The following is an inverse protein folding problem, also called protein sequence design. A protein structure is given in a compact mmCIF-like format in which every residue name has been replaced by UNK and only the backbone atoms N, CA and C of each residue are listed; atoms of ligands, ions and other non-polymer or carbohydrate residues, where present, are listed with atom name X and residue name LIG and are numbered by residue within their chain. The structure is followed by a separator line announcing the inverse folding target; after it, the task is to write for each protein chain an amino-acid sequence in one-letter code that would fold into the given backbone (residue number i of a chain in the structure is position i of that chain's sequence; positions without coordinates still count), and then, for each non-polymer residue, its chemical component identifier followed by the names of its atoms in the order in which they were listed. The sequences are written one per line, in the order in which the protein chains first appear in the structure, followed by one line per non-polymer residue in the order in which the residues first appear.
data_IF_039893217184
#
_entry.id   IF_039893217184
#
_cell.length_a   1.000
_cell.length_b   1.000
_cell.length_c   1.000
_cell.angle_alpha   90.00
_cell.angle_beta   90.00
_cell.angle_gamma   90.00
#
_symmetry.space_group_name_H-M   'P 1'
#
loop_
_entity.id
_entity.type
_entity.pdbx_description
1 polymer ?
#
# COMPACT_ATOMS: atom_id res chain seq x y z
N UNK A 1 -1.68 21.16 -13.87
CA UNK A 1 -0.45 20.93 -13.85
C UNK A 1 0.05 21.17 -12.00
N UNK A 2 0.93 20.36 -11.71
CA UNK A 2 0.84 20.92 -9.74
C UNK A 2 1.52 22.22 -9.58
N UNK A 3 1.19 22.90 -9.03
CA UNK A 3 1.51 24.62 -7.92
C UNK A 3 3.10 24.60 -8.03
N UNK A 4 3.47 23.62 -7.07
CA UNK A 4 4.82 23.15 -5.94
C UNK A 4 5.40 21.70 -6.96
N UNK A 5 5.77 21.67 -8.33
CA UNK A 5 6.03 20.22 -8.75
C UNK A 5 7.03 19.68 -8.20
N UNK A 6 8.66 20.02 -7.39
CA UNK A 6 9.67 20.07 -6.72
C UNK A 6 9.03 18.97 -5.13
N UNK A 7 8.17 19.70 -4.52
CA UNK A 7 7.30 19.11 -3.37
C UNK A 7 6.11 17.63 -3.99
N UNK A 8 5.72 18.06 -5.01
CA UNK A 8 4.82 16.61 -5.42
C UNK A 8 5.75 15.67 -5.91
N UNK A 9 6.80 16.24 -7.01
CA UNK A 9 7.97 14.89 -7.00
C UNK A 9 8.19 14.08 -6.28
N UNK A 10 8.89 15.12 -5.18
CA UNK A 10 9.50 14.25 -4.07
C UNK A 10 8.26 12.95 -2.99
N UNK A 11 7.46 13.85 -2.77
CA UNK A 11 6.12 13.33 -2.54
C UNK A 11 5.79 11.86 -3.31
N UNK A 12 5.55 12.22 -4.68
CA UNK A 12 5.57 10.87 -5.38
C UNK A 12 6.77 9.76 -5.27
N UNK A 13 8.11 10.28 -5.43
CA UNK A 13 9.03 9.27 -5.39
C UNK A 13 9.26 8.41 -3.56
N UNK A 14 8.18 9.05 -3.12
CA UNK A 14 8.20 8.41 -1.75
C UNK A 14 7.20 6.82 -1.68
N UNK A 15 5.88 7.61 -2.51
CA UNK A 15 5.06 6.77 -2.99
C UNK A 15 5.44 5.41 -3.55
N UNK A 16 6.29 6.02 -5.08
CA UNK A 16 6.79 4.83 -6.11
C UNK A 16 7.80 4.03 -5.11
N UNK A 17 8.41 4.55 -4.43
CA UNK A 17 9.66 3.46 -3.47
C UNK A 17 8.65 2.80 -2.67
N UNK A 18 7.77 3.12 -2.13
CA UNK A 18 6.95 2.32 -1.37
C UNK A 18 6.36 0.78 -1.71
N UNK A 19 5.87 1.50 -3.09
CA UNK A 19 4.60 0.84 -3.89
C UNK A 19 5.92 -0.78 -4.74
N UNK A 20 7.17 0.13 -4.98
CA UNK A 20 7.58 -1.03 -5.68
C UNK A 20 8.63 -2.37 -4.38
N UNK A 21 8.83 -1.10 -3.09
CA UNK A 21 9.17 -2.43 -2.00
C UNK A 21 8.35 -3.28 -1.75
N UNK A 22 7.17 -2.97 -1.63
CA UNK A 22 5.49 -3.74 -1.18
C UNK A 22 6.27 -4.96 -2.49
N UNK A 23 5.43 -4.17 -3.64
CA UNK A 23 5.61 -5.41 -4.77
C UNK A 23 6.94 -6.06 -4.66
N UNK A 24 7.85 -6.09 -4.63
CA UNK A 24 9.11 -6.71 -4.92
C UNK A 24 9.24 -7.50 -3.62
N UNK A 25 8.64 -7.68 -2.50
CA UNK A 25 8.57 -8.17 -1.55
C UNK A 25 7.62 -9.30 -1.67
N UNK A 26 6.69 -8.93 -2.48
CA UNK A 26 5.94 -10.29 -2.93
C UNK A 26 6.49 -11.87 -3.47
N UNK A 27 7.67 -11.14 -3.98
CA UNK A 27 8.32 -12.04 -4.87
C UNK A 27 8.81 -13.03 -3.70
N UNK A 28 9.01 -12.52 -2.57
CA UNK A 28 10.09 -13.57 -1.77
C UNK A 28 9.52 -13.75 -0.24
N UNK A 29 8.64 -12.88 0.01
CA UNK A 29 7.34 -13.45 1.19
C UNK A 29 5.85 -13.54 0.68
N UNK A 30 4.97 -13.98 1.38
CA UNK A 30 3.39 -14.51 1.52
C UNK A 30 3.10 -13.00 1.32
N UNK A 31 1.58 -13.14 0.55
CA UNK A 31 0.75 -11.87 0.89
C UNK A 31 0.54 -11.16 2.03
N UNK A 32 0.17 -12.15 3.04
CA UNK A 32 -0.86 -11.84 4.55
C UNK A 32 0.42 -11.16 5.10
N UNK A 33 2.12 -11.61 5.07
CA UNK A 33 3.45 -10.66 5.42
C UNK A 33 3.57 -9.67 5.31
N UNK A 34 3.28 -9.84 3.84
CA UNK A 34 3.47 -8.53 2.87
C UNK A 34 2.74 -7.35 3.42
N UNK A 35 1.26 -7.72 3.29
CA UNK A 35 0.14 -6.54 3.84
C UNK A 35 0.32 -6.29 5.37
N UNK A 36 0.28 -6.84 6.22
CA UNK A 36 0.75 -6.77 7.45
C UNK A 36 2.11 -5.72 7.46
N UNK A 37 3.03 -5.74 7.11
CA UNK A 37 3.82 -4.46 7.06
C UNK A 37 3.37 -3.69 6.43
N UNK A 38 3.06 -3.30 5.52
CA UNK A 38 2.44 -2.13 4.86
C UNK A 38 1.09 -1.34 5.76
N UNK A 39 0.40 -2.28 6.03
CA UNK A 39 -0.43 -1.77 7.40
C UNK A 39 -0.01 -1.60 8.67
N UNK A 40 1.54 -1.83 8.86
CA UNK A 40 1.96 -0.85 10.29
C UNK A 40 2.15 0.71 9.54
N UNK A 41 1.77 0.85 8.48
CA UNK A 41 1.05 2.80 7.92
C UNK A 41 0.53 3.24 9.29
N UNK A 42 -0.38 3.42 9.54
CA UNK A 42 -1.26 4.03 10.41
C UNK A 42 -0.49 4.06 11.76
N UNK A 43 0.67 3.07 12.50
CA UNK A 43 1.18 3.48 13.74
C UNK A 43 2.03 4.51 12.88
N UNK A 44 2.68 4.56 11.83
CA UNK A 44 3.72 6.02 11.47
C UNK A 44 2.86 7.02 11.22
N UNK A 45 2.39 6.80 10.34
CA UNK A 45 1.18 7.81 10.13
C UNK A 45 0.98 8.44 11.53
N UNK A 46 0.40 8.00 13.08
CA UNK A 46 0.26 9.10 14.30
C UNK A 46 1.97 9.23 14.94
N UNK A 47 3.15 8.35 14.82
CA UNK A 47 4.35 8.68 14.98
C UNK A 47 4.50 10.38 14.13
N UNK A 48 4.78 10.12 12.71
CA UNK A 48 4.94 11.08 12.05
C UNK A 48 4.03 12.48 12.55
N UNK A 49 2.62 12.49 12.69
CA UNK A 49 1.55 13.53 12.53
C UNK A 49 2.49 14.16 13.68
N UNK A 50 2.39 13.58 15.09
CA UNK A 50 3.09 14.33 16.34
C UNK A 50 4.26 15.13 16.02
N UNK A 51 5.03 13.99 15.25
CA UNK A 51 6.62 14.41 15.07
C UNK A 51 6.84 15.86 14.20
N UNK A 52 6.07 16.00 13.46
CA UNK A 52 5.93 16.44 11.85
C UNK A 52 5.14 17.61 11.42
N UNK A 53 4.03 16.98 11.79
CA UNK A 53 2.45 18.17 11.55
C UNK A 53 2.68 18.64 13.20
N UNK A 54 3.00 18.09 14.11
CA UNK A 54 2.85 18.82 15.49
C UNK A 54 1.38 18.54 15.55
N UNK A 55 0.46 17.62 15.04
CA UNK A 55 -0.63 17.67 15.32
C UNK A 55 -1.06 16.95 17.00
N UNK A 56 -2.72 17.66 17.59
CA UNK A 56 -2.59 17.30 19.06
C UNK A 56 -3.29 15.55 18.58
N UNK A 57 -2.87 14.43 19.31
CA UNK A 57 -3.21 13.19 18.80
C UNK A 57 -4.19 12.84 20.44
N UNK A 58 -5.41 13.11 20.31
CA UNK A 58 -6.22 12.17 21.42
C UNK A 58 -5.69 10.76 21.66
N UNK A 59 -5.86 10.43 23.08
CA UNK A 59 -5.49 9.26 23.22
C UNK A 59 -6.62 8.00 23.12
N UNK A 60 -7.77 8.33 22.30
CA UNK A 60 -8.54 7.21 21.97
C UNK A 60 -8.12 6.90 20.38
N UNK A 61 -6.96 8.04 19.77
CA UNK A 61 -6.88 7.76 18.57
C UNK A 61 -5.88 6.49 18.58
N UNK A 62 -4.79 7.01 19.40
CA UNK A 62 -3.81 5.81 19.62
C UNK A 62 -4.61 4.44 19.96
N UNK A 63 -5.37 4.19 20.73
CA UNK A 63 -6.28 3.05 21.03
C UNK A 63 -6.82 2.53 19.76
N UNK A 64 -7.30 3.18 18.91
CA UNK A 64 -8.02 3.07 17.89
C UNK A 64 -7.28 2.05 16.85
N UNK A 65 -5.51 2.79 16.66
CA UNK A 65 -4.45 2.12 15.66
C UNK A 65 -3.69 0.95 16.91
N UNK A 66 -3.86 0.91 17.75
CA UNK A 66 -3.26 -0.33 18.24
C UNK A 66 -4.17 -1.71 18.23
N UNK A 67 -5.41 -1.12 18.57
CA UNK A 67 -6.34 -2.41 18.09
C UNK A 67 -6.57 -2.69 17.11
N UNK A 68 -6.57 -1.59 16.12
CA UNK A 68 -6.66 -1.91 14.64
C UNK A 68 -5.76 -3.01 13.77
N UNK A 69 -4.06 -2.31 14.73
CA UNK A 69 -3.41 -3.26 14.06
C UNK A 69 -3.10 -4.69 14.61
N UNK A 70 -3.60 -5.12 15.90
CA UNK A 70 -3.77 -5.90 16.42
C UNK A 70 -4.72 -7.08 15.58
N UNK A 71 -6.05 -6.63 15.49
CA UNK A 71 -7.28 -6.71 14.68
C UNK A 71 -6.01 -7.34 12.80
N UNK A 72 -5.54 -6.21 12.50
CA UNK A 72 -5.01 -6.86 11.66
C UNK A 72 -3.85 -8.08 11.42
N UNK A 73 -3.13 -8.24 12.65
CA UNK A 73 -2.31 -9.26 13.09
C UNK A 73 -3.15 -10.60 12.85
N UNK A 74 -4.38 -10.42 13.97
CA UNK A 74 -5.38 -11.89 14.00
C UNK A 74 -6.02 -11.94 12.42
N UNK A 75 -6.28 -11.04 11.68
CA UNK A 75 -6.74 -11.48 10.50
C UNK A 75 -5.84 -11.89 9.14
N UNK A 76 -4.42 -11.62 9.18
CA UNK A 76 -3.83 -11.38 8.45
C UNK A 76 -3.36 -13.27 8.85
N UNK A 77 -3.64 -13.81 10.14
CA UNK A 77 -3.02 -15.29 10.71
C UNK A 77 -1.41 -15.04 10.33
N UNK A 78 -0.60 -14.30 11.23
CA UNK A 78 0.91 -14.36 10.84
C UNK A 78 1.62 -15.33 11.47
N UNK A 79 2.61 -16.37 10.66
CA UNK A 79 3.37 -17.20 11.41
C UNK A 79 4.57 -16.28 11.38
N UNK A 80 5.21 -16.62 13.08
CA UNK A 80 6.49 -15.88 13.35
C UNK A 80 7.23 -17.27 13.31
N UNK A 81 7.36 -18.73 13.09
CA UNK A 81 8.26 -19.61 12.74
C UNK A 81 9.45 -19.18 11.87
N UNK A 82 9.11 -18.17 10.90
CA UNK A 82 9.83 -18.20 9.85
C UNK A 82 10.74 -16.62 10.04
N UNK A 83 10.90 -15.65 11.03
CA UNK A 83 11.02 -14.88 10.76
C UNK A 83 12.71 -14.40 10.98
N UNK A 84 13.12 -13.59 9.67
CA UNK A 84 13.98 -13.33 9.34
C UNK A 84 14.45 -11.30 9.20
N UNK A 85 15.53 -11.32 9.32
CA UNK A 85 15.53 -9.86 9.08
C UNK A 85 15.07 -9.18 7.78
N UNK A 86 15.14 -9.76 7.20
CA UNK A 86 14.64 -9.76 5.57
C UNK A 86 12.93 -9.22 5.38
N UNK A 87 12.04 -10.04 6.81
CA UNK A 87 10.94 -9.74 7.26
C UNK A 87 10.66 -8.42 7.39
N UNK A 88 11.45 -7.41 8.03
CA UNK A 88 11.30 -6.09 8.04
C UNK A 88 11.30 -5.17 6.71
N UNK A 89 11.68 -5.59 5.60
CA UNK A 89 11.47 -5.04 4.45
C UNK A 89 9.86 -4.79 4.15
N UNK A 90 9.00 -5.48 4.54
CA UNK A 90 7.43 -4.73 4.04
C UNK A 90 7.29 -3.99 4.67
N UNK A 91 7.42 -3.64 6.29
CA UNK A 91 7.51 -3.01 7.15
C UNK A 91 7.97 -1.26 6.64
N UNK A 92 9.14 -1.43 6.07
CA UNK A 92 9.68 -0.06 5.27
C UNK A 92 8.89 0.64 4.11
N UNK A 93 8.36 -0.74 3.49
CA UNK A 93 6.89 -0.13 2.63
C UNK A 93 6.17 0.56 3.69
N UNK A 94 5.54 0.42 4.72
CA UNK A 94 4.58 0.83 5.64
C UNK A 94 4.86 2.30 5.93
N UNK A 95 6.56 2.37 6.55
CA UNK A 95 6.88 3.65 6.71
C UNK A 95 7.43 4.51 5.44
N UNK A 96 7.45 4.28 4.52
CA UNK A 96 6.95 5.15 3.29
C UNK A 96 5.77 5.28 2.90
N UNK A 97 5.00 4.83 2.81
CA UNK A 97 3.60 5.21 2.67
C UNK A 97 3.20 5.96 3.68
N UNK A 98 3.19 5.88 5.48
CA UNK A 98 2.91 7.04 5.95
C UNK A 98 3.89 8.18 6.03
N UNK A 99 5.32 8.06 5.65
CA UNK A 99 5.68 9.67 4.97
C UNK A 99 5.31 10.47 3.90
N UNK A 100 4.55 9.36 3.08
CA UNK A 100 3.92 9.81 1.67
C UNK A 100 2.75 10.55 2.33
N UNK A 101 1.85 10.16 3.29
CA UNK A 101 0.35 10.36 3.66
C UNK A 101 0.35 12.09 4.34
N UNK A 102 1.75 11.84 5.40
CA UNK A 102 2.16 13.21 6.02
C UNK A 102 2.79 13.87 5.12
N UNK A 103 3.61 14.04 3.84
CA UNK A 103 4.08 15.14 2.88
C UNK A 103 2.68 15.40 2.54
N UNK A 104 1.86 14.66 1.85
CA UNK A 104 0.55 14.81 1.40
C UNK A 104 -0.38 16.01 1.94
N UNK A 105 -0.13 16.13 3.42
CA UNK A 105 -0.70 16.96 4.35
C UNK A 105 0.53 18.20 4.29
N UNK A 106 1.45 17.95 4.67
CA UNK A 106 2.59 19.12 5.04
C UNK A 106 2.64 20.17 3.42
N UNK A 107 3.18 19.01 2.40
CA UNK A 107 2.95 19.78 1.20
C UNK A 107 2.89 20.19 0.12
N UNK A 108 1.54 19.31 -0.10
CA UNK A 108 0.47 19.16 -1.05
C UNK A 108 -0.80 19.37 -0.73
N UNK A 109 -0.97 20.20 0.49
CA UNK A 109 -2.26 20.64 0.71
C UNK A 109 -3.30 20.94 0.10
N UNK A 110 -2.90 22.20 -0.68
CA UNK A 110 -3.62 22.66 -1.66
C UNK A 110 -3.29 22.21 -3.21
N UNK A 111 -2.90 21.54 -3.35
CA UNK A 111 -2.36 20.92 -4.54
C UNK A 111 -3.62 19.68 -5.18
N UNK A 112 -4.37 19.73 -6.35
CA UNK A 112 -5.00 18.97 -7.25
C UNK A 112 -4.77 17.43 -6.85
N UNK A 113 -5.49 16.72 -5.87
CA UNK A 113 -5.67 15.20 -5.71
C UNK A 113 -5.26 14.70 -6.85
N UNK A 114 -6.04 14.89 -8.14
CA UNK A 114 -6.06 14.15 -9.47
C UNK A 114 -4.17 14.35 -10.01
N UNK A 115 -3.51 15.79 -9.57
CA UNK A 115 -2.56 15.98 -10.25
C UNK A 115 -1.48 15.02 -9.64
N UNK A 116 -1.73 14.53 -8.50
CA UNK A 116 -1.13 13.98 -7.30
C UNK A 116 -0.66 12.16 -7.93
N UNK A 117 -2.04 12.11 -8.09
CA UNK A 117 -2.12 10.19 -8.31
C UNK A 117 -2.17 10.07 -9.95
N UNK A 118 -2.24 11.04 -10.65
CA UNK A 118 -1.73 10.81 -12.44
C UNK A 118 0.15 11.08 -12.19
N UNK A 119 0.56 11.84 -11.33
CA UNK A 119 2.15 11.74 -11.54
C UNK A 119 2.23 10.25 -10.58
N UNK A 120 1.88 10.17 -9.55
CA UNK A 120 2.08 8.93 -8.62
C UNK A 120 1.92 7.37 -10.11
N UNK A 121 0.99 7.04 -10.70
CA UNK A 121 0.53 6.44 -11.86
C UNK A 121 1.41 6.26 -12.80
N UNK A 122 1.87 7.51 -13.61
CA UNK A 122 2.77 8.08 -14.27
C UNK A 122 4.38 7.47 -13.72
N UNK A 123 4.87 7.54 -12.64
CA UNK A 123 6.00 7.57 -12.16
C UNK A 123 6.18 5.99 -11.61
N UNK A 124 4.92 5.36 -11.21
CA UNK A 124 4.82 3.49 -11.14
C UNK A 124 4.79 3.28 -12.43
N UNK A 125 4.09 3.45 -13.25
CA UNK A 125 4.82 2.99 -15.06
C UNK A 125 5.42 3.10 -15.64
N UNK A 126 6.38 4.53 -15.83
CA UNK A 126 7.86 4.96 -16.08
C UNK A 126 8.75 3.47 -15.57
N UNK A 127 8.59 3.22 -14.27
CA UNK A 127 9.71 2.12 -13.46
C UNK A 127 9.33 1.12 -13.89
N UNK A 128 8.03 0.87 -13.86
CA UNK A 128 7.57 -0.82 -14.50
C UNK A 128 8.12 -1.04 -15.54
N UNK A 129 8.11 0.29 -17.28
CA UNK A 129 8.55 -0.07 -18.40
C UNK A 129 10.03 -0.42 -18.64
N UNK A 130 10.43 0.59 -17.32
CA UNK A 130 12.26 -0.29 -17.09
C UNK A 130 12.69 -1.49 -16.59
N UNK A 131 11.90 -1.48 -15.72
CA UNK A 131 12.05 -2.83 -15.52
C UNK A 131 11.33 -3.97 -16.54
N UNK A 132 10.33 -3.98 -17.43
CA UNK A 132 10.29 -4.82 -18.16
C UNK A 132 11.41 -4.61 -19.22
N UNK A 133 11.41 -3.73 -19.50
CA UNK A 133 12.67 -3.36 -20.76
C UNK A 133 14.13 -4.49 -19.85
N UNK A 134 14.11 -4.42 -18.79
CA UNK A 134 15.70 -4.65 -18.20
C UNK A 134 15.68 -6.31 -18.20
N UNK A 135 14.00 -7.16 -17.86
CA UNK A 135 13.90 -8.35 -17.41
C UNK A 135 14.37 -9.06 -19.40
N UNK A 136 13.50 -8.52 -20.08
CA UNK A 136 13.43 -8.63 -21.39
C UNK A 136 14.97 -8.84 -22.03
N UNK A 137 15.90 -7.75 -21.64
CA UNK A 137 16.79 -7.87 -22.12
C UNK A 137 18.01 -8.58 -21.30
N UNK A 138 17.53 -8.92 -20.17
CA UNK A 138 18.81 -10.30 -19.53
C UNK A 138 18.09 -11.42 -19.99
N UNK A 139 16.68 -11.51 -20.69
CA UNK A 139 15.85 -12.90 -21.04
C UNK A 139 17.12 -13.14 -22.50
N UNK A 140 17.21 -11.81 -23.37
CA UNK A 140 17.63 -12.21 -24.19
C UNK A 140 19.39 -12.40 -24.53
N UNK A 141 19.81 -11.54 -23.43
CA UNK A 141 21.77 -11.39 -23.08
C UNK A 141 21.99 -12.58 -22.34
N UNK A 142 21.57 -13.32 -21.55
CA UNK A 142 21.51 -14.17 -20.55
C UNK A 142 22.22 -13.31 -19.57
N UNK A 143 21.97 -12.32 -19.03
CA UNK A 143 23.05 -11.51 -18.46
C UNK A 143 23.78 -11.91 -17.28
N UNK A 144 22.37 -12.40 -16.44
CA UNK A 144 22.07 -13.43 -14.70
C UNK A 144 21.21 -13.90 -14.77
N UNK A 145 21.14 -15.17 -14.07
CA UNK A 145 20.06 -16.43 -13.67
C UNK A 145 19.17 -15.54 -12.89
N UNK A 146 18.44 -15.00 -13.32
CA UNK A 146 16.97 -14.38 -12.19
C UNK A 146 16.13 -15.84 -11.83
N UNK A 147 15.76 -15.57 -10.48
CA UNK A 147 15.06 -16.68 -9.85
C UNK A 147 13.84 -16.24 -10.41
N UNK A 148 13.17 -17.37 -10.99
CA UNK A 148 11.84 -17.73 -11.40
C UNK A 148 10.52 -17.15 -10.11
N UNK A 149 10.28 -15.72 -10.20
CA UNK A 149 9.45 -15.57 -9.22
C UNK A 149 8.25 -14.86 -10.68
N UNK A 150 7.02 -14.09 -10.36
CA UNK A 150 6.40 -13.51 -10.92
C UNK A 150 7.00 -11.97 -11.63
N UNK A 151 7.50 -11.36 -10.73
CA UNK A 151 8.26 -10.45 -11.11
C UNK A 151 8.83 -10.54 -12.71
N UNK A 152 9.64 -11.72 -12.50
CA UNK A 152 10.78 -11.77 -13.38
C UNK A 152 10.09 -12.94 -14.59
N UNK A 153 8.62 -12.87 -14.65
CA UNK A 153 8.30 -13.84 -15.57
C UNK A 153 7.83 -13.24 -17.00
N UNK A 154 7.79 -13.83 -18.47
CA UNK A 154 7.94 -12.93 -19.26
C UNK A 154 6.21 -12.55 -19.34
N UNK A 155 5.98 -11.08 -20.22
CA UNK A 155 5.33 -10.99 -20.57
C UNK A 155 3.81 -12.15 -21.24
N UNK A 156 3.11 -11.84 -20.08
CA UNK A 156 2.00 -13.00 -20.98
C UNK A 156 0.71 -12.49 -21.99
N UNK A 157 0.58 -13.10 -23.17
CA UNK A 157 -1.04 -12.98 -23.58
C UNK A 157 -2.16 -12.81 -23.17
N UNK A 158 -2.23 -11.25 -22.65
CA UNK A 158 -4.12 -11.25 -21.80
C UNK A 158 -5.36 -11.44 -22.80
N UNK A 159 -6.55 -12.36 -22.61
CA UNK A 159 -7.76 -12.12 -23.22
C UNK A 159 -8.21 -11.17 -23.18
N UNK A 160 -8.98 -10.20 -23.93
CA UNK A 160 -9.70 -9.58 -23.63
C UNK A 160 -10.67 -9.32 -22.31
N UNK A 161 -11.21 -10.72 -21.81
CA UNK A 161 -11.66 -10.30 -20.54
C UNK A 161 -10.34 -9.99 -19.22
N UNK A 162 -9.68 -10.26 -18.98
CA UNK A 162 -8.45 -10.03 -18.41
C UNK A 162 -8.14 -8.67 -18.42
N UNK A 163 -7.83 -7.96 -20.11
CA UNK A 163 -7.86 -6.45 -20.27
C UNK A 163 -9.35 -5.54 -19.89
N UNK A 164 -10.40 -6.47 -19.64
CA UNK A 164 -11.24 -5.28 -18.99
C UNK A 164 -11.14 -5.53 -17.33
N UNK A 165 -10.80 -6.44 -16.90
CA UNK A 165 -10.66 -6.69 -15.24
C UNK A 165 -9.32 -6.08 -14.76
N UNK A 166 -8.55 -6.14 -15.68
CA UNK A 166 -7.14 -4.86 -15.56
C UNK A 166 -7.78 -3.57 -15.93
N UNK A 167 -8.12 -2.87 -16.53
CA UNK A 167 -8.85 -1.82 -17.50
C UNK A 167 -9.44 -1.21 -15.97
N UNK A 168 -10.66 -1.87 -15.17
CA UNK A 168 -11.81 -1.69 -14.59
C UNK A 168 -11.15 -1.64 -12.99
N UNK A 169 -9.76 -2.46 -12.85
CA UNK A 169 -9.21 -2.29 -11.29
C UNK A 169 -7.82 -1.32 -11.32
N UNK A 170 -7.99 -0.94 -12.96
CA UNK A 170 -6.87 0.61 -12.93
C UNK A 170 -8.06 1.69 -12.37
N UNK A 171 -8.88 1.67 -12.98
CA UNK A 171 -10.29 2.66 -12.99
C UNK A 171 -10.50 2.96 -11.48
N UNK A 172 -10.57 1.68 -10.43
CA UNK A 172 -11.24 1.68 -9.05
C UNK A 172 -10.12 2.26 -8.49
N UNK A 173 -8.55 1.78 -8.68
CA UNK A 173 -7.61 2.29 -8.04
C UNK A 173 -7.24 3.69 -7.96
N UNK A 174 -7.07 4.49 -9.29
CA UNK A 174 -7.40 6.19 -9.45
C UNK A 174 -8.55 7.09 -8.86
N UNK A 175 -9.52 5.99 -8.69
CA UNK A 175 -10.70 6.67 -7.71
C UNK A 175 -10.43 6.65 -6.18
N UNK A 176 -10.23 5.33 -5.82
CA UNK A 176 -9.49 5.50 -4.60
C UNK A 176 -8.38 6.03 -3.87
N UNK A 177 -7.40 6.07 -4.86
CA UNK A 177 -6.36 6.59 -4.55
C UNK A 177 -6.43 8.37 -4.79
N UNK A 178 -7.17 8.76 -5.44
CA UNK A 178 -7.81 10.36 -5.46
C UNK A 178 -8.53 10.44 -3.97
N UNK A 179 -9.92 9.68 -3.30
CA UNK A 179 -10.48 9.69 -2.56
C UNK A 179 -9.41 9.67 -1.07
N UNK A 180 -8.80 8.64 -0.85
CA UNK A 180 -7.60 8.65 0.11
C UNK A 180 -6.75 10.06 0.18
N UNK A 181 -6.11 10.57 -1.14
CA UNK A 181 -5.56 11.56 -0.84
C UNK A 181 -5.82 13.12 -0.71
N UNK A 182 -7.52 13.19 -0.71
CA UNK A 182 -8.43 13.99 -0.29
C UNK A 182 -8.52 13.75 1.17
N UNK A 183 -8.74 13.01 1.51
CA UNK A 183 -9.06 12.70 3.16
C UNK A 183 -7.67 12.71 3.45
N UNK A 184 -6.20 12.42 3.10
CA UNK A 184 -5.13 13.15 3.80
C UNK A 184 -5.02 14.54 3.64
N UNK A 185 -5.67 15.54 2.71
CA UNK A 185 -5.48 16.99 2.54
C UNK A 185 -5.99 17.35 3.06
N UNK A 186 -7.72 17.09 3.61
CA UNK A 186 -8.18 17.58 4.14
C UNK A 186 -8.95 17.31 5.56
N UNK A 187 -8.77 15.82 6.24
CA UNK A 187 -8.81 15.31 7.07
C UNK A 187 -7.85 15.34 8.14
N UNK A 188 -7.55 15.11 9.40
CA UNK A 188 -6.82 14.81 10.65
C UNK A 188 -6.27 13.48 9.89
N UNK A 189 -4.92 13.89 9.79
CA UNK A 189 -4.32 12.65 9.31
C UNK A 189 -4.28 10.96 10.18
N UNK A 190 -4.34 11.77 11.53
CA UNK A 190 -4.32 10.61 12.48
C UNK A 190 -5.53 10.14 12.57
N UNK A 191 -6.26 10.34 12.55
CA UNK A 191 -8.07 10.08 12.30
C UNK A 191 -8.00 9.24 10.49
N UNK A 192 -7.91 9.77 9.21
CA UNK A 192 -7.64 9.06 8.18
C UNK A 192 -7.37 7.92 8.35
N UNK A 193 -5.88 7.74 8.98
CA UNK A 193 -5.04 6.71 8.99
C UNK A 193 -5.55 5.72 9.96
N UNK A 194 -6.82 5.44 10.55
CA UNK A 194 -7.44 4.46 11.43
C UNK A 194 -8.54 3.70 10.48
N UNK A 195 -9.07 4.87 9.11
CA UNK A 195 -10.23 4.13 8.48
C UNK A 195 -9.21 3.24 7.45
N UNK A 196 -7.84 3.59 7.15
CA UNK A 196 -7.57 2.63 6.10
C UNK A 196 -7.55 1.31 6.91
N UNK A 197 -7.30 0.59 8.06
CA UNK A 197 -7.90 -0.91 8.57
C UNK A 197 -9.24 -1.47 8.09
N UNK A 198 -9.60 -0.36 7.31
CA UNK A 198 -11.20 -0.76 6.61
C UNK A 198 -10.95 -1.90 5.75
N UNK A 199 -9.95 -1.37 4.30
CA UNK A 199 -9.57 -2.04 3.49
C UNK A 199 -9.42 -3.45 3.75
N UNK A 200 -8.71 -4.19 4.72
CA UNK A 200 -8.99 -5.38 5.35
C UNK A 200 -10.12 -6.27 5.27
N UNK A 201 -10.87 -5.37 6.64
CA UNK A 201 -12.60 -5.96 6.51
C UNK A 201 -13.61 -6.31 4.97
N UNK A 202 -12.97 -4.77 3.59
CA UNK A 202 -13.32 -5.23 2.35
C UNK A 202 -12.79 -6.66 1.53
N UNK A 203 -11.43 -5.91 1.99
CA UNK A 203 -10.79 -7.51 1.28
C UNK A 203 -11.42 -8.73 1.66
N UNK A 204 -11.26 -9.30 2.89
CA UNK A 204 -11.76 -10.57 3.78
C UNK A 204 -12.82 -10.59 3.09
N UNK A 205 -13.89 -9.25 2.94
CA UNK A 205 -15.93 -9.80 2.70
C UNK A 205 -15.83 -10.42 1.03
N UNK A 206 -15.04 -9.37 0.42
CA UNK A 206 -14.97 -9.54 -1.33
C UNK A 206 -14.44 -11.13 -1.24
N UNK A 207 -13.00 -11.86 -0.57
CA UNK A 207 -12.94 -12.87 -0.53
C UNK A 207 -13.75 -13.93 -0.43
N UNK A 208 -13.95 -14.01 0.74
CA UNK A 208 -15.73 -14.70 0.78
C UNK A 208 -16.88 -14.43 -0.33
N UNK A 209 -17.02 -13.75 -0.64
CA UNK A 209 -18.21 -13.64 -1.50
C UNK A 209 -17.76 -14.13 -3.28
N UNK A 210 -16.65 -13.98 -3.99
CA UNK A 210 -16.43 -14.08 -4.79
C UNK A 210 -15.49 -15.70 -5.02
N UNK A 211 -14.18 -15.51 -4.11
CA UNK A 211 -13.83 -16.45 -4.17
C UNK A 211 -14.52 -18.32 -3.03
N UNK A 212 -15.34 -17.57 -2.27
CA UNK A 212 -15.69 -18.81 -1.13
C UNK A 212 -14.65 -19.25 -0.40
N UNK A 213 -13.74 -18.27 -0.53
CA UNK A 213 -12.62 -18.28 0.84
C UNK A 213 -13.11 -18.97 2.15
N UNK A 214 -12.72 -19.47 2.81
CA UNK A 214 -13.37 -19.59 4.35
C UNK A 214 -12.60 -19.14 5.34
N UNK A 215 -13.88 -18.56 5.85
CA UNK A 215 -12.94 -17.16 6.97
C UNK A 215 -12.40 -17.98 8.39
N UNK A 216 -11.97 -17.77 8.72
CA UNK A 216 -11.49 -18.68 9.76
C UNK A 216 -12.00 -17.62 10.88
N UNK A 217 -11.78 -18.60 12.27
CA UNK A 217 -11.98 -18.11 13.91
C UNK A 217 -11.44 -16.59 13.94
N UNK A 218 -9.73 -16.77 13.44
CA UNK A 218 -8.90 -15.39 13.57
C UNK A 218 -9.49 -14.31 12.70
N UNK A 219 -9.39 -14.41 11.62
CA UNK A 219 -9.95 -13.62 10.35
C UNK A 219 -11.44 -12.87 11.05
N UNK A 220 -12.16 -13.68 11.68
CA UNK A 220 -13.37 -12.92 12.23
C UNK A 220 -13.20 -12.24 13.47
N UNK A 221 -12.29 -12.66 14.05
CA UNK A 221 -11.88 -11.86 15.58
C UNK A 221 -11.40 -10.10 14.93
N UNK A 222 -10.04 -10.59 13.71
CA UNK A 222 -9.66 -9.46 13.28
C UNK A 222 -10.33 -8.45 13.05
N UNK A 223 -11.27 -8.71 11.90
CA UNK A 223 -12.46 -8.31 11.33
C UNK A 223 -13.07 -7.18 12.61
N UNK A 224 -13.42 -7.87 13.38
CA UNK A 224 -14.26 -7.24 14.50
C UNK A 224 -13.46 -6.22 15.40
N UNK A 225 -12.17 -6.77 15.76
CA UNK A 225 -11.69 -5.69 16.15
C UNK A 225 -11.26 -4.20 15.19
N UNK A 226 -11.02 -4.67 14.13
CA UNK A 226 -11.37 -3.44 13.03
C UNK A 226 -11.98 -2.84 13.10
N UNK A 227 -13.16 -3.22 13.17
CA UNK A 227 -14.45 -2.03 12.95
C UNK A 227 -14.92 -1.72 14.28
N UNK A 228 -14.15 -1.79 15.59
CA UNK A 228 -14.31 -1.40 16.90
C UNK A 228 -12.91 -0.46 17.09
N UNK A 229 -12.18 -0.11 16.15
CA UNK A 229 -11.01 0.64 16.04
C UNK A 229 -11.38 2.13 15.55
#
# INVERSE_FOLDING_TARGET
FPQHFKLVFLRTLLMVFAMLIYFGCLAFFPISQVAAGLFTSPIFVIVFSILLLREKVYISRIFAVLIGSFGTFLALSLNFYDFSILSLLPITAGILYALTSITTRLWCREEDARSLMFMFFFGIGFVSLIMIFLIELNQIFELYSLPNTFITSPLQTYSLNDLAIIFMHALLSVIGGVLITLGYQKGTTSFVAVFEYSFLFFVTSWAYLLFSDQISMSMLLGMTLIVLS
#
